data_IF_068902174214
#
_entry.id   IF_068902174214
#
_cell.length_a   1.000
_cell.length_b   1.000
_cell.length_c   1.000
_cell.angle_alpha   90.00
_cell.angle_beta   90.00
_cell.angle_gamma   90.00
#
_symmetry.space_group_name_H-M   'P 1'
#
loop_
_entity.id
_entity.type
_entity.pdbx_description
1 polymer ?
#
# COMPACT_ATOMS: atom_id res chain seq x y z
N UNK A 1 -22.92 -9.50 18.91
CA UNK A 1 -21.94 -9.93 19.88
C UNK A 1 -20.66 -9.60 19.36
N UNK A 2 -20.08 -9.03 20.56
CA UNK A 2 -18.70 -8.27 20.13
C UNK A 2 -17.05 -9.21 20.01
N UNK A 3 -16.58 -9.78 19.47
CA UNK A 3 -15.65 -10.64 19.30
C UNK A 3 -14.65 -9.89 20.23
N UNK A 4 -14.19 -9.99 21.41
CA UNK A 4 -12.90 -9.54 22.45
C UNK A 4 -11.80 -10.46 22.04
N UNK A 5 -11.09 -10.54 20.82
CA UNK A 5 -9.69 -11.33 20.47
C UNK A 5 -9.28 -10.06 20.70
N UNK A 6 -7.56 -10.68 21.53
CA UNK A 6 -6.77 -9.84 21.41
C UNK A 6 -5.82 -9.72 20.53
N UNK A 7 -5.88 -8.52 19.57
CA UNK A 7 -4.97 -8.36 18.49
C UNK A 7 -3.73 -9.41 18.47
N UNK A 8 -3.25 -10.33 17.59
CA UNK A 8 -2.23 -11.14 17.64
C UNK A 8 -1.01 -10.44 16.77
N UNK A 9 0.08 -10.27 16.63
CA UNK A 9 1.28 -9.85 15.07
C UNK A 9 0.94 -11.14 14.83
N UNK A 10 0.98 -11.69 13.37
CA UNK A 10 1.07 -12.78 12.89
C UNK A 10 2.48 -13.19 12.01
N UNK A 11 2.85 -11.77 11.47
CA UNK A 11 4.19 -11.56 10.90
C UNK A 11 5.57 -11.27 11.52
N UNK A 12 6.66 -11.87 11.54
CA UNK A 12 7.61 -11.58 12.12
C UNK A 12 7.90 -9.91 11.34
N UNK A 13 9.30 -9.20 11.71
CA UNK A 13 9.81 -7.66 11.02
C UNK A 13 10.23 -8.10 9.71
N UNK A 14 10.20 -9.66 9.07
CA UNK A 14 11.17 -9.67 7.77
C UNK A 14 9.96 -10.11 6.66
N UNK A 15 8.97 -10.35 6.93
CA UNK A 15 7.45 -10.55 6.43
C UNK A 15 6.83 -9.69 5.52
N UNK A 16 7.41 -10.34 4.11
CA UNK A 16 7.18 -9.43 2.66
C UNK A 16 5.19 -9.45 2.71
N UNK A 17 4.76 -10.14 3.60
CA UNK A 17 3.06 -9.20 3.25
C UNK A 17 2.44 -10.30 1.58
N UNK A 18 1.22 -9.83 1.95
CA UNK A 18 0.79 -10.21 0.50
C UNK A 18 0.73 -9.00 -0.12
N UNK A 19 0.57 -9.77 -1.71
CA UNK A 19 0.53 -8.33 -2.88
C UNK A 19 -0.85 -7.58 -2.82
N UNK A 20 -0.71 -6.39 -2.63
CA UNK A 20 -2.09 -5.26 -2.12
C UNK A 20 -2.58 -5.23 -3.38
N UNK A 21 -2.53 -5.90 -4.67
CA UNK A 21 -3.43 -5.64 -5.69
C UNK A 21 -3.88 -7.53 -6.04
N UNK A 22 -2.94 -8.28 -5.85
CA UNK A 22 -3.63 -9.58 -6.23
C UNK A 22 -3.81 -10.76 -4.88
N UNK A 23 -3.51 -10.14 -3.97
CA UNK A 23 -3.24 -11.15 -2.47
C UNK A 23 -1.93 -12.25 -2.56
N UNK A 24 -1.18 -12.37 -3.61
CA UNK A 24 -0.20 -13.29 -3.77
C UNK A 24 1.08 -13.26 -2.68
N UNK A 25 1.13 -14.37 -1.67
CA UNK A 25 1.76 -14.36 -0.45
C UNK A 25 3.65 -13.97 -1.06
N UNK A 26 3.92 -12.93 -1.32
CA UNK A 26 5.04 -12.21 -1.00
C UNK A 26 6.30 -12.95 -1.00
N UNK A 27 6.06 -13.81 0.46
CA UNK A 27 7.05 -14.51 1.22
C UNK A 27 7.38 -15.73 0.50
N UNK A 28 6.92 -16.40 -0.50
CA UNK A 28 6.53 -17.41 -1.81
C UNK A 28 7.08 -17.27 -2.84
N UNK A 29 6.54 -16.13 -3.12
CA UNK A 29 6.35 -15.87 -4.63
C UNK A 29 6.57 -14.67 -4.98
N UNK A 30 6.96 -14.01 -6.10
CA UNK A 30 6.71 -13.01 -7.05
C UNK A 30 5.49 -12.56 -7.40
N UNK A 31 4.60 -11.21 -7.48
CA UNK A 31 3.37 -10.94 -8.31
C UNK A 31 3.92 -10.34 -9.74
N UNK A 32 3.30 -10.47 -10.81
CA UNK A 32 3.34 -9.57 -11.72
C UNK A 32 1.94 -8.70 -11.72
N UNK A 33 2.04 -7.83 -10.46
CA UNK A 33 1.37 -6.74 -10.45
C UNK A 33 2.24 -5.81 -10.97
N UNK A 34 1.75 -4.84 -11.76
CA UNK A 34 2.53 -3.43 -12.24
C UNK A 34 2.68 -2.34 -10.72
N UNK A 35 4.21 -2.51 -10.43
CA UNK A 35 4.36 -1.45 -9.13
C UNK A 35 3.79 -0.29 -9.72
N UNK A 36 3.03 0.04 -8.85
CA UNK A 36 2.15 2.01 -8.63
C UNK A 36 3.53 2.77 -9.02
N UNK A 37 3.83 3.06 -10.06
CA UNK A 37 5.08 4.31 -10.69
C UNK A 37 5.29 4.88 -9.23
N UNK A 38 6.34 5.59 -9.59
CA UNK A 38 6.82 5.98 -8.37
C UNK A 38 7.29 7.67 -8.43
N UNK A 39 5.67 8.11 -8.92
CA UNK A 39 5.00 9.16 -9.37
C UNK A 39 3.80 9.49 -8.23
N UNK A 40 3.69 10.49 -7.50
CA UNK A 40 2.81 11.17 -6.91
C UNK A 40 1.06 10.83 -7.62
N UNK A 41 0.96 9.85 -8.33
CA UNK A 41 0.07 10.03 -9.31
C UNK A 41 -1.22 10.57 -8.47
N UNK A 42 -1.94 9.89 -7.26
CA UNK A 42 -2.96 10.07 -6.29
C UNK A 42 -3.07 11.81 -5.68
N UNK A 43 -1.53 12.50 -5.92
CA UNK A 43 -1.93 14.02 -5.47
C UNK A 43 -1.32 14.76 -7.25
N UNK A 44 -1.48 13.75 -8.24
CA UNK A 44 -1.35 14.65 -9.38
C UNK A 44 -2.33 15.73 -10.32
N UNK A 45 -3.59 15.19 -9.28
CA UNK A 45 -4.98 16.46 -9.54
C UNK A 45 -4.86 18.10 -8.42
N UNK A 46 -3.59 17.27 -7.66
CA UNK A 46 -3.55 18.66 -6.80
C UNK A 46 -2.11 19.55 -7.28
N UNK A 47 -1.29 18.86 -8.16
CA UNK A 47 -0.50 19.87 -8.31
C UNK A 47 -0.75 20.92 -9.18
N UNK A 48 -1.81 21.58 -9.91
CA UNK A 48 -2.58 22.57 -10.56
C UNK A 48 -2.88 23.37 -9.55
N UNK A 49 -3.17 23.01 -8.48
CA UNK A 49 -3.68 23.40 -7.02
C UNK A 49 -2.38 24.32 -6.41
N UNK A 50 -1.32 23.77 -6.69
CA UNK A 50 0.00 24.21 -6.06
C UNK A 50 0.34 25.45 -6.88
N UNK A 51 0.25 25.30 -8.10
CA UNK A 51 0.66 26.69 -8.78
C UNK A 51 -0.41 27.78 -8.90
N UNK A 52 -1.17 27.26 -8.03
CA UNK A 52 -2.27 28.52 -7.94
C UNK A 52 -2.00 29.32 -6.34
N UNK A 53 -1.18 28.40 -5.56
CA UNK A 53 -1.15 29.29 -4.41
C UNK A 53 0.05 29.48 -3.83
N UNK A 54 1.04 30.19 -5.35
CA UNK A 54 2.45 30.93 -5.28
C UNK A 54 2.21 32.04 -5.39
N UNK A 55 1.36 33.10 -4.48
CA UNK A 55 1.45 34.28 -4.58
C UNK A 55 1.59 34.83 -3.16
#
# INVERSE_FOLDING_TARGET
AILSVPMKILCGDDCKGLCFKCGVNLNSESCNCEKPADTNSVWAALDKLKNNLGN
#
